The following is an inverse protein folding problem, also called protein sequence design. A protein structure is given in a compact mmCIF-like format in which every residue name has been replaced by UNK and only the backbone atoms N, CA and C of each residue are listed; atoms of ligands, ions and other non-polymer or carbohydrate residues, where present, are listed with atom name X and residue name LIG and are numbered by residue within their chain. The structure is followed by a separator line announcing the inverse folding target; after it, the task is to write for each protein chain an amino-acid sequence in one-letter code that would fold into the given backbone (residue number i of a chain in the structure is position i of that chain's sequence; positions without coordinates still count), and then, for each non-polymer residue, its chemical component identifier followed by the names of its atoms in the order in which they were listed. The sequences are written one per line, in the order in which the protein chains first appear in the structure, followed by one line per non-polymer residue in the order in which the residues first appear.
data_IF_637739788898
#
_entry.id   IF_637739788898
#
_cell.length_a   1.000
_cell.length_b   1.000
_cell.length_c   1.000
_cell.angle_alpha   90.00
_cell.angle_beta   90.00
_cell.angle_gamma   90.00
#
_symmetry.space_group_name_H-M   'P 1'
#
loop_
_entity.id
_entity.type
_entity.pdbx_description
1 polymer ?
#
# COMPACT_ATOMS: atom_id res chain seq x y z
N UNK A 1 -22.52 -20.12 -8.80
CA UNK A 1 -21.79 -18.74 -8.46
C UNK A 1 -21.04 -18.70 -9.63
N UNK A 2 -20.10 -17.28 -10.09
CA UNK A 2 -19.60 -16.89 -10.46
C UNK A 2 -18.90 -15.85 -9.52
N UNK A 3 -19.00 -16.52 -7.94
CA UNK A 3 -18.02 -15.42 -6.76
C UNK A 3 -16.52 -15.09 -7.70
N UNK A 4 -16.43 -13.87 -7.73
CA UNK A 4 -15.19 -13.23 -7.45
C UNK A 4 -14.21 -14.35 -6.62
N UNK A 5 -12.62 -14.91 -6.76
CA UNK A 5 -11.93 -15.09 -6.07
C UNK A 5 -11.79 -13.94 -4.84
N UNK A 6 -12.00 -14.39 -3.65
CA UNK A 6 -11.88 -13.51 -2.66
C UNK A 6 -10.47 -13.67 -1.55
N UNK A 7 -9.75 -13.27 -1.95
CA UNK A 7 -8.11 -13.81 -1.51
C UNK A 7 -8.03 -13.35 0.10
N UNK A 8 -9.53 -12.95 0.76
CA UNK A 8 -8.98 -12.42 1.90
C UNK A 8 -10.09 -12.95 2.98
N UNK A 9 -10.53 -12.26 3.82
CA UNK A 9 -11.39 -12.44 4.80
C UNK A 9 -13.02 -12.33 4.43
N UNK A 10 -14.08 -12.57 4.55
CA UNK A 10 -15.54 -12.27 4.52
C UNK A 10 -15.73 -10.73 4.91
N UNK A 11 -15.32 -11.11 6.05
CA UNK A 11 -15.76 -9.51 6.86
C UNK A 11 -14.32 -8.79 7.54
N UNK A 12 -14.41 -7.72 7.72
CA UNK A 12 -12.77 -7.08 7.95
C UNK A 12 -12.95 -6.88 9.65
N UNK A 13 -11.82 -7.59 9.77
CA UNK A 13 -11.48 -7.22 11.89
C UNK A 13 -11.88 -5.80 12.07
N UNK A 14 -11.61 -5.00 11.20
CA UNK A 14 -11.19 -3.58 11.78
C UNK A 14 -12.61 -3.29 11.99
N UNK A 15 -13.42 -3.34 10.92
CA UNK A 15 -14.33 -1.87 10.44
C UNK A 15 -15.82 -3.48 10.47
N UNK A 16 -15.56 -4.41 11.12
CA UNK A 16 -17.18 -5.62 10.59
C UNK A 16 -17.55 -5.00 9.61
N UNK A 17 -17.18 -4.78 8.56
CA UNK A 17 -18.19 -4.69 7.55
C UNK A 17 -17.90 -5.90 6.52
N UNK A 18 -18.53 -6.27 5.72
CA UNK A 18 -18.21 -7.08 3.86
C UNK A 18 -16.84 -6.34 3.53
N UNK A 19 -15.42 -7.17 2.98
CA UNK A 19 -14.82 -6.98 3.23
C UNK A 19 -14.34 -7.18 1.14
N UNK A 20 -14.83 -5.95 0.62
CA UNK A 20 -14.74 -5.39 -1.00
C UNK A 20 -13.22 -4.87 -1.24
N UNK A 21 -12.78 -4.97 -2.36
CA UNK A 21 -11.68 -4.42 -2.56
C UNK A 21 -11.38 -2.67 -2.38
N UNK A 22 -12.86 -2.57 -2.51
CA UNK A 22 -12.40 -0.72 -1.83
C UNK A 22 -12.63 -0.75 -0.35
N UNK A 23 -13.36 -1.47 -0.28
CA UNK A 23 -13.35 -1.60 1.72
C UNK A 23 -11.70 -1.74 1.68
N UNK A 24 -11.05 -2.88 1.35
CA UNK A 24 -9.38 -3.05 1.91
C UNK A 24 -8.65 -1.86 1.66
N UNK A 25 -8.78 -1.24 0.45
CA UNK A 25 -8.27 -0.22 0.16
C UNK A 25 -8.55 1.72 -0.03
N UNK A 26 -9.43 1.31 0.45
CA UNK A 26 -9.94 2.81 0.31
C UNK A 26 -10.65 3.28 1.83
N UNK A 27 -11.43 2.19 2.10
CA UNK A 27 -13.30 2.43 2.95
C UNK A 27 -12.40 2.04 4.24
N UNK A 28 -11.56 0.86 4.58
CA UNK A 28 -10.91 0.53 5.83
C UNK A 28 -10.18 1.48 6.32
N UNK A 29 -10.67 1.62 7.89
CA UNK A 29 -9.95 2.56 8.88
C UNK A 29 -8.28 2.69 8.18
N UNK A 30 -7.80 0.87 8.45
CA UNK A 30 -6.09 1.16 8.21
C UNK A 30 -5.55 1.73 7.00
N UNK A 31 -6.99 1.61 5.83
CA UNK A 31 -6.14 2.19 4.86
C UNK A 31 -6.37 3.65 4.94
N UNK A 32 -7.46 4.47 5.26
CA UNK A 32 -7.61 5.38 5.47
C UNK A 32 -6.09 6.04 6.17
N UNK A 33 -6.09 5.76 7.47
CA UNK A 33 -4.94 5.89 8.43
C UNK A 33 -3.37 6.04 7.78
N UNK A 34 -3.58 4.84 7.35
CA UNK A 34 -2.10 5.16 6.04
C UNK A 34 -1.78 5.14 4.98
N UNK A 35 -2.87 5.53 4.56
CA UNK A 35 -2.76 6.61 3.16
C UNK A 35 -3.20 7.77 3.45
N UNK A 36 -3.19 8.15 4.96
CA UNK A 36 -3.42 9.81 5.06
C UNK A 36 -1.82 10.07 5.43
N UNK A 37 -1.21 9.14 6.46
CA UNK A 37 -0.03 9.38 6.79
C UNK A 37 1.19 9.13 5.71
N UNK A 38 0.74 8.48 4.81
CA UNK A 38 1.40 8.34 3.50
C UNK A 38 1.65 9.51 2.79
N UNK A 39 0.26 9.61 2.19
CA UNK A 39 0.50 10.93 1.39
C UNK A 39 0.96 12.19 2.45
N UNK A 40 0.77 12.67 3.53
CA UNK A 40 1.40 13.55 3.84
C UNK A 40 3.25 13.29 4.26
N UNK A 41 3.66 12.10 4.48
CA UNK A 41 4.74 11.99 4.32
C UNK A 41 5.17 12.03 3.00
N UNK A 42 4.97 12.34 1.88
CA UNK A 42 5.06 12.14 0.59
C UNK A 42 4.98 13.73 -0.17
N UNK A 43 4.11 14.46 1.02
CA UNK A 43 3.97 15.87 0.51
C UNK A 43 2.96 15.70 -0.99
N UNK A 44 2.78 14.62 -0.97
CA UNK A 44 1.96 14.59 -2.44
C UNK A 44 0.48 14.16 -2.06
N UNK A 45 -0.24 14.70 -2.70
CA UNK A 45 -2.04 14.75 -3.01
C UNK A 45 -2.22 13.51 -4.14
N UNK A 46 -2.56 11.96 -3.19
CA UNK A 46 -3.14 10.78 -4.07
C UNK A 46 -4.18 10.83 -4.08
N UNK A 47 -5.32 10.71 -4.92
CA UNK A 47 -6.78 10.33 -5.06
C UNK A 47 -7.06 8.97 -4.93
N UNK A 48 -7.34 8.39 -3.79
CA UNK A 48 -7.23 6.81 -3.43
C UNK A 48 -8.82 6.51 -4.01
N UNK A 49 -9.00 6.59 -5.29
CA UNK A 49 -10.58 6.26 -5.89
C UNK A 49 -10.07 4.95 -6.55
N UNK A 50 -11.41 4.12 -6.52
CA UNK A 50 -11.39 2.67 -7.44
C UNK A 50 -10.72 2.57 -8.90
N UNK A 51 -10.38 3.48 -9.38
CA UNK A 51 -9.71 3.78 -10.73
C UNK A 51 -8.02 3.64 -10.47
N UNK A 52 -7.48 4.20 -9.32
CA UNK A 52 -6.30 4.81 -9.02
C UNK A 52 -5.83 3.83 -8.81
N UNK A 53 -6.61 2.52 -7.41
CA UNK A 53 -6.31 1.49 -7.06
C UNK A 53 -5.87 0.41 -8.48
N UNK A 54 -6.81 0.41 -9.22
CA UNK A 54 -7.10 -0.90 -9.96
C UNK A 54 -5.82 -0.08 -11.37
N UNK A 55 -5.23 0.76 -11.37
CA UNK A 55 -4.82 0.69 -12.92
C UNK A 55 -3.54 1.66 -12.31
N UNK A 56 -2.79 2.03 -11.00
CA UNK A 56 -1.82 3.24 -10.58
C UNK A 56 -1.87 4.13 -10.91
N UNK A 57 -3.19 4.56 -10.77
CA UNK A 57 -3.23 6.32 -12.20
C UNK A 57 -2.59 7.17 -10.68
N UNK A 58 -1.22 7.89 -11.20
CA UNK A 58 -0.74 8.82 -10.25
C UNK A 58 -0.68 9.86 -10.75
N UNK A 59 -0.58 10.81 -11.18
CA UNK A 59 -0.08 12.48 -12.41
C UNK A 59 1.83 12.18 -11.97
N UNK A 60 2.17 11.73 -13.26
CA UNK A 60 3.57 11.63 -13.41
C UNK A 60 4.33 13.08 -13.88
N UNK A 61 3.73 14.23 -13.09
CA UNK A 61 4.00 15.49 -13.41
C UNK A 61 5.68 15.79 -12.71
N UNK A 62 5.94 14.68 -12.25
CA UNK A 62 7.38 14.87 -11.33
C UNK A 62 8.48 13.50 -11.76
N UNK A 63 9.66 13.48 -11.47
CA UNK A 63 10.51 12.24 -12.15
C UNK A 63 10.40 11.51 -10.61
N UNK A 64 9.81 11.96 -9.70
CA UNK A 64 9.28 10.77 -8.22
C UNK A 64 9.08 9.73 -8.98
N UNK A 65 8.90 8.68 -8.11
CA UNK A 65 7.89 7.33 -8.69
C UNK A 65 6.96 6.86 -7.79
N UNK A 66 5.92 8.11 -7.39
CA UNK A 66 4.24 8.34 -6.68
C UNK A 66 3.90 6.52 -6.35
N UNK A 67 3.85 6.33 -8.12
CA UNK A 67 3.49 4.86 -8.04
C UNK A 67 4.17 3.79 -8.01
N UNK A 68 5.40 4.11 -7.82
CA UNK A 68 6.05 2.73 -6.43
C UNK A 68 5.48 3.34 -4.86
N UNK A 69 5.78 4.21 -4.83
CA UNK A 69 5.17 4.08 -3.14
C UNK A 69 3.63 3.76 -2.74
N UNK A 70 2.74 4.14 -3.64
CA UNK A 70 1.21 3.67 -3.98
C UNK A 70 0.97 2.07 -4.05
N UNK A 71 1.85 1.23 -5.21
CA UNK A 71 2.43 -0.07 -5.19
C UNK A 71 2.65 -0.92 -3.70
N UNK A 72 3.32 0.10 -3.39
CA UNK A 72 4.06 -0.66 -1.81
C UNK A 72 3.05 -0.84 -0.92
N UNK A 73 2.44 0.33 -1.00
CA UNK A 73 1.55 0.40 -0.04
C UNK A 73 0.15 -0.29 -0.27
N UNK A 74 -0.56 -0.57 -1.38
CA UNK A 74 -1.46 -1.45 -1.34
C UNK A 74 -1.22 -2.94 -1.57
N UNK A 75 -0.07 -3.08 -1.80
CA UNK A 75 0.38 -4.54 -1.22
C UNK A 75 0.74 -4.77 0.35
N UNK A 76 0.99 -3.46 1.20
CA UNK A 76 1.44 -3.76 2.31
C UNK A 76 -0.15 -3.73 2.84
N UNK A 77 -1.17 -3.28 2.59
CA UNK A 77 -2.62 -3.12 3.20
C UNK A 77 -3.14 -4.68 2.60
N UNK A 78 -2.75 -5.24 1.51
CA UNK A 78 -3.23 -6.69 1.63
C UNK A 78 -2.12 -7.34 2.37
N UNK A 79 -1.23 -7.94 2.48
CA UNK A 79 -0.13 -8.53 3.36
C UNK A 79 -0.70 -8.12 4.62
N UNK A 80 -1.19 -7.04 4.96
CA UNK A 80 -1.89 -6.95 6.75
C UNK A 80 -2.66 -7.94 7.21
N UNK A 81 -3.88 -7.66 5.98
CA UNK A 81 -5.25 -8.45 5.60
C UNK A 81 -4.87 -10.07 5.38
N UNK A 82 -3.76 -10.42 4.66
CA UNK A 82 -3.37 -12.10 4.63
C UNK A 82 -2.27 -12.76 5.95
N UNK A 83 -2.65 -11.53 7.15
CA UNK A 83 -1.72 -12.64 8.53
C UNK A 83 -2.22 -13.89 8.75
N UNK A 84 -3.86 -13.62 9.28
CA UNK A 84 -4.70 -14.47 9.82
C UNK A 84 -4.48 -16.04 9.18
N UNK A 85 -4.67 -15.19 7.28
CA UNK A 85 -5.13 -16.82 6.75
C UNK A 85 -3.57 -17.25 6.49
N UNK A 86 -2.31 -16.31 6.43
CA UNK A 86 -1.26 -17.24 6.46
C UNK A 86 -0.38 -17.85 7.71
N UNK A 87 -1.19 -17.58 8.95
CA UNK A 87 -0.65 -17.79 10.34
C UNK A 87 0.80 -16.97 10.35
N UNK A 88 0.81 -16.15 9.62
CA UNK A 88 1.75 -14.54 9.91
C UNK A 88 1.66 -14.13 12.01
N UNK A 89 2.99 -13.68 12.15
CA UNK A 89 3.27 -13.24 13.24
C UNK A 89 2.23 -11.73 13.02
N UNK A 90 1.69 -11.77 13.74
CA UNK A 90 0.69 -10.11 14.06
C UNK A 90 1.96 -8.39 13.72
N UNK A 91 1.25 -8.17 12.78
CA UNK A 91 2.16 -7.14 11.95
C UNK A 91 1.29 -5.88 12.02
N UNK A 92 1.75 -4.93 11.81
CA UNK A 92 0.93 -3.43 10.84
C UNK A 92 0.84 -3.30 9.98
N UNK A 93 0.35 -2.51 8.87
CA UNK A 93 0.40 -2.52 7.51
C UNK A 93 2.15 -1.27 7.65
N UNK A 94 2.34 -0.10 8.31
CA UNK A 94 3.11 0.55 8.78
C UNK A 94 4.59 -0.24 8.76
N UNK A 95 4.89 -1.27 9.25
CA UNK A 95 5.70 -1.75 9.85
C UNK A 95 6.00 -3.07 8.56
N UNK A 96 5.08 -3.41 7.66
CA UNK A 96 5.44 -4.03 6.51
C UNK A 96 5.55 -3.07 5.66
N UNK A 97 4.97 -1.88 5.13
CA UNK A 97 5.36 -0.84 4.30
C UNK A 97 7.07 -0.34 4.55
N UNK A 98 7.35 -0.25 5.82
CA UNK A 98 8.77 -0.33 5.86
C UNK A 98 9.87 -1.05 5.63
N UNK A 99 9.54 -2.68 6.10
CA UNK A 99 10.17 -3.14 5.44
C UNK A 99 10.46 -3.68 4.12
N UNK A 100 9.03 -3.70 3.40
CA UNK A 100 9.48 -3.46 1.89
C UNK A 100 9.69 -2.21 1.21
N UNK A 101 10.15 -1.24 1.97
CA UNK A 101 11.05 0.16 1.40
C UNK A 101 12.06 -0.22 1.73
N UNK A 102 12.42 -0.97 2.96
CA UNK A 102 13.83 -0.79 2.70
C UNK A 102 14.27 -2.09 2.13
N UNK A 103 13.94 -3.33 1.78
CA UNK A 103 14.22 -3.84 0.11
C UNK A 103 14.39 -3.07 -0.87
N UNK A 104 13.06 -2.53 -1.34
CA UNK A 104 13.54 -1.36 -2.84
C UNK A 104 14.33 -0.86 -2.61
N UNK A 105 14.92 0.04 -1.52
CA UNK A 105 16.18 0.83 -1.28
C UNK A 105 17.56 0.44 -1.49
N UNK A 106 17.46 -0.90 -0.69
CA UNK A 106 18.67 -2.09 -1.21
C UNK A 106 19.06 -2.20 -2.70
N UNK A 107 17.96 -2.06 -3.95
CA UNK A 107 18.37 -2.46 -4.47
C UNK A 107 18.66 -1.33 -5.29
N UNK A 108 17.78 -0.31 -5.38
CA UNK A 108 18.67 1.00 -5.60
C UNK A 108 19.85 1.29 -5.14
N UNK A 109 20.43 0.93 -3.81
CA UNK A 109 22.05 1.44 -3.49
C UNK A 109 23.02 0.46 -3.95
N UNK A 110 22.10 -1.04 -4.33
CA UNK A 110 23.36 -1.63 -5.26
C UNK A 110 23.96 -1.61 -6.41
N UNK A 111 22.90 0.00 -7.04
CA UNK A 111 22.92 -0.31 -8.51
C UNK A 111 23.10 1.86 -8.57
N UNK A 112 24.52 2.01 -8.13
CA UNK A 112 25.10 3.80 -8.50
C UNK A 112 24.95 3.85 -10.03
N UNK A 113 24.50 5.13 -10.49
CA UNK A 113 24.06 5.83 -9.42
C UNK A 113 22.62 6.19 -9.06
N UNK A 114 22.32 6.51 -7.74
CA UNK A 114 20.89 6.58 -7.10
C UNK A 114 20.19 8.20 -7.82
N UNK A 115 18.86 7.65 -7.66
CA UNK A 115 18.24 8.97 -8.39
C UNK A 115 18.14 10.21 -7.51
N UNK A 116 18.08 11.69 -7.36
CA UNK A 116 17.87 12.68 -6.25
C UNK A 116 16.81 12.20 -5.64
N UNK A 117 15.36 11.62 -6.23
CA UNK A 117 14.35 11.43 -4.99
C UNK A 117 14.85 10.06 -4.11
N UNK A 118 16.00 9.46 -4.32
CA UNK A 118 16.38 8.06 -3.35
C UNK A 118 16.19 8.18 -2.19
N UNK A 119 16.19 9.38 -0.98
CA UNK A 119 16.26 9.87 0.09
C UNK A 119 14.58 9.77 0.76
N UNK A 120 13.85 9.68 -0.34
CA UNK A 120 12.10 9.39 0.09
C UNK A 120 12.43 8.43 0.51
N UNK A 121 13.05 7.07 0.33
CA UNK A 121 13.07 5.87 1.04
C UNK A 121 13.47 6.06 2.79
N UNK A 122 14.05 6.54 3.37
CA UNK A 122 14.41 7.34 4.40
C UNK A 122 12.82 7.25 5.46
#
# INVERSE_FOLDING_TARGET
ERGFFVPWSIDCRLCHQPETIEHCFIYCTDAIFFGDVLQRTLKKDIDLTDHSIRYLYVPTETSIPYDLFMLIGLHSLWRCRMIDRNADMPRTTKSIFLEEIAKVRSVYEAHPPVPDWFPLFD
#
